data_IF_109534098444
#
_entry.id   IF_109534098444
#
_cell.length_a   1.000
_cell.length_b   1.000
_cell.length_c   1.000
_cell.angle_alpha   90.00
_cell.angle_beta   90.00
_cell.angle_gamma   90.00
#
_symmetry.space_group_name_H-M   'P 1'
#
loop_
_entity.id
_entity.type
_entity.pdbx_description
1 polymer ?
#
# COMPACT_ATOMS: atom_id res chain seq x y z
N UNK A 1 -5.48 0.39 21.71
CA UNK A 1 -4.67 1.73 21.05
C UNK A 1 -3.77 1.20 20.05
N UNK A 2 -3.41 1.98 19.13
CA UNK A 2 -2.05 1.69 18.24
C UNK A 2 -0.85 2.20 18.28
N UNK A 3 0.21 1.40 17.79
CA UNK A 3 1.07 1.92 17.74
C UNK A 3 1.75 2.53 16.36
N UNK A 4 2.19 3.89 16.17
CA UNK A 4 2.36 4.29 14.95
C UNK A 4 4.14 5.01 15.18
N UNK A 5 4.64 3.89 13.70
CA UNK A 5 5.70 4.46 13.65
C UNK A 5 6.22 5.23 12.33
N UNK A 6 7.04 6.29 12.24
CA UNK A 6 7.39 6.57 11.56
C UNK A 6 8.57 6.13 9.97
N UNK A 7 8.25 6.29 8.90
CA UNK A 7 9.11 5.42 7.85
C UNK A 7 10.03 6.44 7.56
N UNK A 8 11.86 6.20 6.85
CA UNK A 8 12.44 7.40 6.51
C UNK A 8 11.53 8.15 5.09
N UNK A 9 10.24 7.74 4.38
CA UNK A 9 9.87 8.21 3.61
C UNK A 9 8.49 9.06 4.22
N UNK A 10 8.72 10.15 3.97
CA UNK A 10 8.33 11.31 4.25
C UNK A 10 6.28 11.34 4.74
N UNK A 11 5.90 11.29 5.91
CA UNK A 11 4.22 10.76 6.00
C UNK A 11 3.54 9.83 5.90
N UNK A 12 4.28 8.63 5.50
CA UNK A 12 3.96 7.18 5.29
C UNK A 12 4.71 6.17 6.86
N UNK A 13 3.62 5.82 7.03
CA UNK A 13 3.14 4.98 8.43
C UNK A 13 3.26 3.51 8.69
N UNK A 14 3.70 3.28 9.58
CA UNK A 14 3.84 2.15 9.57
C UNK A 14 2.86 1.82 10.91
N UNK A 15 1.70 1.16 11.21
CA UNK A 15 0.60 1.24 12.30
C UNK A 15 0.86 -0.67 13.13
N UNK A 16 0.43 -0.57 14.01
CA UNK A 16 0.71 -1.96 14.39
C UNK A 16 -0.65 -1.86 15.67
N UNK A 17 -1.81 -2.44 15.24
CA UNK A 17 -2.67 -2.91 16.23
C UNK A 17 -2.59 -3.15 17.32
N UNK A 18 -3.26 -3.11 18.37
CA UNK A 18 -3.75 -4.05 20.03
C UNK A 18 -4.48 -4.97 19.73
N UNK A 19 -3.43 -6.01 19.69
CA UNK A 19 -4.65 -7.24 19.51
C UNK A 19 -5.11 -7.98 21.22
N UNK A 20 -6.17 -8.05 20.94
CA UNK A 20 -7.03 -9.28 22.60
C UNK A 20 -7.25 -10.52 22.13
N UNK A 21 -6.07 -11.09 22.47
CA UNK A 21 -6.75 -12.27 22.43
C UNK A 21 -6.66 -13.22 23.71
N UNK A 22 -7.53 -14.31 23.32
CA UNK A 22 -8.15 -15.38 24.49
C UNK A 22 -8.16 -16.84 23.76
N UNK A 23 -8.50 -17.77 24.69
CA UNK A 23 -8.94 -19.25 24.01
C UNK A 23 -9.53 -19.59 22.65
N UNK A 24 -10.17 -18.62 22.50
CA UNK A 24 -11.19 -18.93 20.97
C UNK A 24 -10.77 -17.79 20.18
N UNK A 25 -9.61 -17.04 20.33
CA UNK A 25 -8.90 -16.54 19.10
C UNK A 25 -8.49 -15.00 19.42
N UNK A 26 -8.78 -14.00 18.81
CA UNK A 26 -8.33 -12.85 19.03
C UNK A 26 -8.89 -12.06 18.54
N UNK A 27 -9.22 -10.60 18.83
CA UNK A 27 -10.11 -9.63 17.97
C UNK A 27 -9.03 -8.30 17.95
N UNK A 28 -9.02 -7.69 16.95
CA UNK A 28 -7.98 -6.33 16.49
C UNK A 28 -8.83 -5.63 16.29
N UNK A 29 -9.02 -4.29 16.52
CA UNK A 29 -9.75 -2.91 16.39
C UNK A 29 -8.41 -2.56 14.85
N UNK A 30 -9.15 -2.87 13.82
CA UNK A 30 -8.37 -2.42 12.85
C UNK A 30 -8.60 -0.95 12.46
N UNK A 31 -9.20 -0.27 12.73
CA UNK A 31 -9.37 1.27 12.12
C UNK A 31 -10.52 1.49 13.56
N UNK A 32 -10.11 2.87 14.35
CA UNK A 32 -11.09 3.45 15.22
C UNK A 32 -10.70 5.41 14.69
N UNK A 33 -12.00 5.79 14.06
CA UNK A 33 -11.44 7.21 14.03
C UNK A 33 -10.53 8.25 15.37
N UNK A 34 -11.28 8.11 15.92
CA UNK A 34 -10.56 8.95 17.15
C UNK A 34 -9.21 8.65 17.39
N UNK A 35 -9.05 6.99 17.38
CA UNK A 35 -8.03 6.86 18.08
C UNK A 35 -6.40 7.15 16.78
N UNK A 36 -7.31 7.02 15.67
CA UNK A 36 -6.16 7.40 14.31
C UNK A 36 -6.03 8.98 14.34
N UNK A 37 -7.11 9.82 14.40
CA UNK A 37 -6.89 10.72 14.52
C UNK A 37 -5.80 11.54 15.57
N UNK A 38 -5.98 11.04 16.89
CA UNK A 38 -4.91 10.98 18.11
C UNK A 38 -3.33 11.19 17.28
N UNK A 39 -2.96 10.03 16.17
CA UNK A 39 -1.91 10.56 15.43
C UNK A 39 -1.56 10.94 14.51
N UNK A 40 -2.73 11.80 14.36
CA UNK A 40 -2.54 12.89 13.10
C UNK A 40 -3.45 12.20 12.11
N UNK A 41 -3.87 11.54 11.85
CA UNK A 41 -4.38 10.46 10.87
C UNK A 41 -6.27 10.70 10.51
N UNK A 42 -6.77 11.70 9.92
CA UNK A 42 -8.04 12.49 10.07
C UNK A 42 -8.96 12.27 9.06
N UNK A 43 -8.32 11.58 7.61
CA UNK A 43 -8.97 10.98 6.29
C UNK A 43 -9.94 10.32 7.36
N UNK A 44 -11.22 10.61 6.19
CA UNK A 44 -12.33 9.68 6.50
C UNK A 44 -12.43 9.01 5.52
N UNK A 45 -12.42 7.46 5.77
CA UNK A 45 -12.57 6.34 4.48
C UNK A 45 -13.45 5.56 4.13
N UNK A 46 -13.98 6.18 2.90
CA UNK A 46 -15.43 5.80 2.18
C UNK A 46 -15.24 4.53 1.29
N UNK A 47 -14.71 4.10 1.32
CA UNK A 47 -14.39 2.69 0.55
C UNK A 47 -13.71 1.79 0.98
N UNK A 48 -13.66 0.59 0.45
CA UNK A 48 -12.87 -0.55 1.46
C UNK A 48 -13.28 -1.87 0.20
N UNK A 49 -11.87 -2.31 -0.09
CA UNK A 49 -11.30 -3.16 -1.01
C UNK A 49 -11.10 -4.32 -0.57
N UNK A 50 -11.21 -5.49 -0.93
CA UNK A 50 -10.64 -7.02 -0.33
C UNK A 50 -9.97 -7.60 -1.73
N UNK A 51 -8.81 -7.77 -1.74
CA UNK A 51 -8.49 -8.70 -2.97
C UNK A 51 -7.77 -10.12 -2.34
N UNK A 52 -7.71 -10.99 -3.08
CA UNK A 52 -6.91 -12.35 -3.08
C UNK A 52 -6.09 -12.65 -4.07
N UNK A 53 -4.57 -13.35 -3.89
CA UNK A 53 -3.68 -13.16 -5.09
C UNK A 53 -2.82 -14.51 -4.76
N UNK A 54 -2.78 -15.01 -5.61
CA UNK A 54 -2.06 -16.33 -5.63
C UNK A 54 -0.37 -15.89 -5.52
N UNK A 55 0.48 -16.53 -4.85
CA UNK A 55 1.73 -16.57 -4.55
C UNK A 55 2.31 -16.23 -5.76
N UNK A 56 3.21 -14.75 -5.66
CA UNK A 56 3.97 -14.90 -7.29
C UNK A 56 3.20 -13.81 -7.96
N UNK A 57 2.34 -13.33 -7.49
CA UNK A 57 1.22 -12.30 -8.08
C UNK A 57 1.75 -10.49 -7.51
N UNK A 58 1.90 -10.09 -8.57
CA UNK A 58 2.51 -8.35 -8.00
C UNK A 58 1.23 -7.77 -8.90
N UNK A 59 1.00 -6.88 -7.89
CA UNK A 59 -0.14 -5.72 -7.96
C UNK A 59 0.34 -4.28 -8.12
N UNK A 60 0.37 -3.45 -9.06
CA UNK A 60 1.35 -2.17 -8.64
C UNK A 60 2.28 -1.79 -9.76
N UNK A 61 2.84 -0.71 -9.89
CA UNK A 61 2.33 0.63 -8.49
C UNK A 61 1.18 1.41 -8.87
N UNK A 62 -0.24 1.74 -8.14
CA UNK A 62 -1.20 2.14 -8.97
C UNK A 62 -1.37 3.40 -7.76
N UNK A 63 -1.99 4.55 -8.66
CA UNK A 63 -2.18 5.76 -7.36
C UNK A 63 -3.40 6.39 -8.26
N UNK A 64 -4.57 6.60 -7.91
CA UNK A 64 -5.98 7.52 -8.27
C UNK A 64 -5.22 9.78 -8.63
N UNK A 65 -5.19 9.91 -9.85
CA UNK A 65 -4.49 11.48 -9.88
C UNK A 65 -5.79 12.29 -8.99
N UNK A 66 -5.05 13.60 -8.90
CA UNK A 66 -6.06 14.40 -8.55
C UNK A 66 -7.61 14.83 -9.90
N UNK A 67 -8.72 15.15 -9.56
CA UNK A 67 -8.90 15.99 -7.67
C UNK A 67 -9.35 14.28 -6.78
N UNK A 68 -8.92 13.44 -7.72
CA UNK A 68 -9.57 12.19 -6.86
C UNK A 68 -8.66 11.37 -6.01
N UNK A 69 -7.23 11.72 -5.65
CA UNK A 69 -6.09 11.23 -5.41
C UNK A 69 -6.94 10.55 -3.90
N UNK A 70 -6.29 9.11 -3.24
CA UNK A 70 -6.50 8.54 -2.14
C UNK A 70 -5.37 8.40 -1.38
N UNK A 71 -6.03 8.47 -0.10
CA UNK A 71 -4.79 7.91 1.15
C UNK A 71 -5.82 7.01 0.82
N UNK A 72 -4.22 5.77 1.67
CA UNK A 72 -4.68 4.15 1.38
C UNK A 72 -4.95 3.63 3.03
N UNK A 73 -4.75 3.06 3.46
CA UNK A 73 -4.67 1.80 4.97
C UNK A 73 -4.84 0.71 4.54
N UNK A 74 -3.89 -0.45 4.06
CA UNK A 74 -3.72 -1.20 3.76
C UNK A 74 -3.04 -2.73 5.19
N UNK A 75 -3.62 -3.63 4.69
CA UNK A 75 -3.42 -4.74 5.77
C UNK A 75 -3.23 -6.35 4.63
N UNK A 76 -2.50 -7.31 5.46
CA UNK A 76 -2.65 -8.41 4.97
C UNK A 76 -3.85 -9.47 5.93
N UNK A 77 -4.99 -9.73 6.05
CA UNK A 77 -5.83 -10.91 6.62
C UNK A 77 -5.34 -11.97 6.43
N UNK A 78 -4.44 -12.58 5.43
CA UNK A 78 -4.36 -14.16 4.79
C UNK A 78 -2.64 -14.10 4.57
N UNK A 79 -2.16 -14.74 4.58
CA UNK A 79 -0.67 -15.16 4.36
C UNK A 79 0.09 -13.94 4.39
N UNK A 80 1.15 -13.88 3.58
CA UNK A 80 2.48 -12.81 3.72
C UNK A 80 2.44 -12.21 2.13
N UNK A 81 2.99 -11.09 2.17
CA UNK A 81 2.85 -10.38 1.13
C UNK A 81 3.82 -9.15 1.28
N UNK A 82 4.74 -8.58 0.51
CA UNK A 82 5.73 -7.76 0.32
C UNK A 82 4.78 -6.38 -0.12
N UNK A 83 4.87 -5.55 1.09
CA UNK A 83 3.56 -4.26 0.30
C UNK A 83 4.80 -3.38 0.13
N UNK A 84 4.68 -2.31 -0.79
CA UNK A 84 5.48 -0.75 -1.20
C UNK A 84 4.85 -0.25 -1.31
N UNK A 85 5.22 1.09 -0.91
CA UNK A 85 4.61 2.68 -1.42
C UNK A 85 5.90 3.41 -2.01
N UNK A 86 5.45 3.92 -2.53
CA UNK A 86 6.64 5.53 -3.82
C UNK A 86 6.14 6.72 -3.54
N UNK A 87 6.50 7.43 -2.83
CA UNK A 87 6.59 9.22 -2.44
C UNK A 87 6.44 9.52 -4.13
N UNK A 88 5.67 10.38 -4.99
CA UNK A 88 5.50 10.53 -6.47
C UNK A 88 5.27 12.00 -6.30
N UNK A 89 5.06 12.66 -4.80
CA UNK A 89 4.84 14.20 -4.97
C UNK A 89 6.68 14.79 -5.32
N UNK A 90 6.12 15.65 -6.08
CA UNK A 90 6.85 16.66 -6.78
C UNK A 90 8.16 17.73 -5.72
N UNK A 91 7.23 18.20 -4.73
CA UNK A 91 7.80 19.18 -3.85
C UNK A 91 8.15 18.30 -2.47
N UNK A 92 7.94 16.70 -2.41
CA UNK A 92 8.42 16.29 -1.18
C UNK A 92 9.59 16.09 -0.74
N UNK A 93 10.45 16.91 -0.17
CA UNK A 93 11.98 15.90 0.33
C UNK A 93 12.06 14.31 -0.03
N UNK A 94 11.24 13.82 -0.24
CA UNK A 94 11.47 12.15 -0.16
C UNK A 94 10.81 11.55 -1.58
N UNK A 95 10.46 12.79 -2.75
CA UNK A 95 9.95 12.38 -4.01
C UNK A 95 11.00 10.96 -4.87
N UNK A 96 10.00 9.98 -4.84
CA UNK A 96 10.97 8.64 -5.83
C UNK A 96 11.59 8.18 -4.72
N UNK A 97 11.16 7.97 -3.67
CA UNK A 97 11.96 7.62 -2.70
C UNK A 97 10.46 6.39 -2.46
N UNK A 98 11.11 5.28 -2.31
CA UNK A 98 10.14 3.97 -1.62
C UNK A 98 10.22 3.29 -0.29
N UNK A 99 9.36 3.31 0.10
CA UNK A 99 9.90 2.12 1.51
C UNK A 99 9.15 0.42 1.56
N UNK A 100 9.58 -0.36 1.70
CA UNK A 100 8.82 -1.48 1.46
C UNK A 100 9.10 -2.69 3.07
N UNK A 101 7.65 -3.29 3.02
CA UNK A 101 7.68 -4.05 4.37
C UNK A 101 6.54 -5.32 3.87
N UNK A 102 7.26 -6.62 4.97
CA UNK A 102 6.20 -7.78 4.89
C UNK A 102 4.85 -7.41 5.34
N UNK A 103 3.78 -7.46 5.02
CA UNK A 103 2.66 -7.44 5.73
C UNK A 103 1.92 -8.47 6.27
N UNK A 104 1.60 -9.59 7.12
CA UNK A 104 0.99 -10.76 7.15
C UNK A 104 -0.11 -10.97 8.15
N UNK A 105 -0.76 -11.81 7.92
CA UNK A 105 -2.06 -12.78 8.57
C UNK A 105 -1.37 -12.62 10.58
N UNK A 106 0.34 -12.93 10.68
CA UNK A 106 0.42 -12.87 11.93
C UNK A 106 1.00 -11.61 12.41
N UNK A 107 1.59 -10.72 11.67
CA UNK A 107 2.01 -9.49 11.98
C UNK A 107 1.04 -8.59 12.13
N UNK A 108 0.17 -8.64 11.36
CA UNK A 108 -1.11 -7.64 11.38
C UNK A 108 -0.89 -5.93 11.74
N UNK A 109 0.36 -6.30 11.25
CA UNK A 109 1.27 -4.60 10.51
C UNK A 109 -0.02 -4.12 9.62
N UNK A 110 -0.02 -2.55 9.50
CA UNK A 110 -1.34 -2.00 8.81
C UNK A 110 0.57 -1.21 7.88
N UNK A 111 0.06 -0.72 6.58
CA UNK A 111 0.76 0.81 5.66
C UNK A 111 -0.42 1.63 5.93
N UNK A 112 -0.27 3.13 6.42
CA UNK A 112 -0.90 4.12 6.20
C UNK A 112 -0.36 4.72 4.95
N UNK A 113 -0.74 4.96 3.70
CA UNK A 113 -0.18 5.75 2.90
C UNK A 113 -0.94 6.91 2.25
N UNK A 114 -0.31 8.33 2.56
CA UNK A 114 -0.94 9.21 2.32
C UNK A 114 -1.71 9.45 0.34
N UNK A 115 -2.36 10.03 0.45
CA UNK A 115 -2.33 10.78 -1.73
C UNK A 115 -1.51 11.33 -1.83
N UNK A 116 -1.22 10.89 -3.13
CA UNK A 116 0.16 11.14 -3.68
C UNK A 116 1.07 10.19 -3.77
N UNK A 117 1.16 8.92 -3.41
CA UNK A 117 2.01 7.88 -3.31
C UNK A 117 1.53 6.76 -4.17
N UNK A 118 2.32 6.38 -4.83
CA UNK A 118 2.16 5.15 -5.94
C UNK A 118 1.98 3.89 -4.51
N UNK A 119 1.37 3.09 -4.86
CA UNK A 119 1.03 1.56 -3.78
C UNK A 119 1.14 0.39 -4.61
N UNK A 120 1.87 -0.55 -4.25
CA UNK A 120 1.71 -2.27 -4.83
C UNK A 120 1.99 -3.07 -3.83
N UNK A 121 2.04 -4.05 -4.36
CA UNK A 121 2.31 -5.50 -3.03
C UNK A 121 3.14 -6.71 -4.49
N UNK A 122 3.51 -7.41 -3.39
CA UNK A 122 4.36 -8.87 -4.27
C UNK A 122 4.09 -10.26 -3.13
N UNK A 123 3.02 -10.93 -3.67
CA UNK A 123 2.52 -11.90 -2.80
C UNK A 123 3.80 -13.03 -2.65
N UNK A 124 4.03 -13.17 -1.49
CA UNK A 124 4.88 -14.00 -1.49
C UNK A 124 4.36 -15.45 -0.59
N UNK A 125 3.19 -15.57 -0.21
CA UNK A 125 2.58 -16.77 -0.42
C UNK A 125 0.59 -16.50 -1.37
N UNK A 126 0.07 -17.65 -0.84
CA UNK A 126 -1.62 -17.16 -1.11
C UNK A 126 -2.06 -15.90 0.04
N UNK A 127 -2.34 -14.89 -0.53
CA UNK A 127 -2.80 -13.84 0.34
C UNK A 127 -3.83 -13.17 -0.06
N UNK A 128 -4.52 -12.48 0.91
CA UNK A 128 -5.41 -11.45 1.11
C UNK A 128 -5.13 -10.41 1.25
N UNK A 129 -5.46 -8.62 0.79
CA UNK A 129 -5.28 -7.86 1.13
C UNK A 129 -6.20 -7.14 1.21
N UNK A 130 -6.20 -6.37 2.41
CA UNK A 130 -7.26 -5.50 2.68
C UNK A 130 -7.35 -3.79 2.54
N UNK A 131 -7.65 -3.18 1.76
CA UNK A 131 -7.51 -1.79 2.14
C UNK A 131 -8.56 -0.64 2.09
N UNK A 132 -8.68 0.17 2.79
CA UNK A 132 -9.46 1.40 3.24
C UNK A 132 -8.88 2.38 2.17
N UNK A 133 -9.46 3.44 1.32
CA UNK A 133 -9.57 4.47 0.76
C UNK A 133 -10.25 5.71 0.73
N UNK A 134 -9.44 6.91 1.21
CA UNK A 134 -10.60 7.97 1.35
C UNK A 134 -11.17 8.41 0.48
N UNK A 135 -11.38 8.38 -0.52
CA UNK A 135 -12.43 8.53 -1.98
C UNK A 135 -12.55 7.17 -2.55
N UNK A 136 -13.42 7.41 -3.40
CA UNK A 136 -14.18 6.47 -4.36
C UNK A 136 -13.45 6.01 -5.39
N UNK A 137 -13.43 5.05 -6.08
CA UNK A 137 -13.00 4.57 -7.33
C UNK A 137 -13.57 5.45 -8.12
N UNK A 138 -12.57 6.32 -9.21
CA UNK A 138 -12.70 6.65 -10.17
C UNK A 138 -11.91 6.27 -11.48
N UNK A 139 -12.05 5.54 -12.44
CA UNK A 139 -11.35 4.71 -13.46
C UNK A 139 -10.59 5.72 -14.60
N UNK A 140 -11.61 6.69 -14.80
CA UNK A 140 -10.86 7.39 -15.39
C UNK A 140 -9.26 8.48 -15.01
N UNK A 141 -9.39 8.29 -13.96
CA UNK A 141 -7.97 8.70 -13.70
C UNK A 141 -7.28 8.06 -12.47
N UNK A 142 -7.22 6.64 -12.36
CA UNK A 142 -6.71 5.55 -11.92
C UNK A 142 -5.61 5.38 -12.90
N UNK A 143 -4.26 5.38 -12.13
CA UNK A 143 -3.08 5.37 -12.99
C UNK A 143 -1.90 4.79 -12.18
N UNK A 144 -1.11 4.70 -12.53
CA UNK A 144 0.55 4.02 -12.15
C UNK A 144 1.83 4.57 -12.56
N UNK A 145 2.20 3.51 -12.21
CA UNK A 145 4.05 3.53 -12.46
C UNK A 145 4.40 2.02 -12.18
N UNK A 146 5.04 1.72 -13.62
CA UNK A 146 6.08 0.20 -13.63
C UNK A 146 6.56 0.22 -12.28
N UNK A 147 6.02 -1.18 -12.21
CA UNK A 147 6.90 -1.68 -10.78
C UNK A 147 8.20 -2.00 -10.86
N UNK A 148 9.01 -1.83 -12.12
CA UNK A 148 10.25 -2.38 -11.85
C UNK A 148 11.08 -1.33 -13.03
N UNK A 149 10.10 0.40 -12.54
CA UNK A 149 10.66 1.49 -13.04
C UNK A 149 12.66 1.57 -12.19
N UNK A 150 12.78 1.90 -13.55
CA UNK A 150 14.78 1.86 -12.95
C UNK A 150 15.47 3.29 -12.61
N UNK A 151 14.29 3.97 -12.44
CA UNK A 151 14.56 5.60 -11.54
C UNK A 151 14.37 5.23 -10.06
N UNK A 152 13.35 5.05 -9.52
CA UNK A 152 12.76 4.21 -7.97
C UNK A 152 13.87 2.93 -8.03
N UNK A 153 13.92 1.66 -8.32
CA UNK A 153 14.60 0.50 -8.12
C UNK A 153 14.82 0.19 -7.15
N UNK A 154 13.39 -0.47 -6.88
CA UNK A 154 12.89 -1.16 -5.88
C UNK A 154 13.29 -2.11 -5.71
N UNK A 155 13.66 -2.69 -4.40
CA UNK A 155 13.78 -3.96 -4.51
C UNK A 155 12.83 -5.19 -4.22
N UNK A 156 12.58 -5.69 -4.98
CA UNK A 156 11.34 -6.81 -4.70
C UNK A 156 11.68 -7.92 -4.16
N UNK A 157 10.99 -8.78 -3.70
CA UNK A 157 11.60 -10.23 -2.79
C UNK A 157 11.04 -11.05 -3.86
N UNK A 158 11.20 -11.10 -5.32
CA UNK A 158 10.94 -12.19 -6.36
C UNK A 158 11.20 -13.53 -5.58
N UNK A 159 11.01 -14.42 -6.15
CA UNK A 159 11.25 -15.66 -5.48
C UNK A 159 12.13 -16.36 -6.83
N UNK A 160 13.26 -16.80 -6.66
CA UNK A 160 14.62 -17.00 -7.29
C UNK A 160 14.18 -17.78 -8.84
N UNK A 161 14.42 -17.35 -9.97
CA UNK A 161 14.67 -17.76 -11.40
C UNK A 161 12.66 -17.64 -12.00
N UNK A 162 11.81 -16.37 -10.69
CA UNK A 162 10.50 -16.63 -11.61
C UNK A 162 10.49 -14.70 -11.65
N UNK A 163 9.57 -14.57 -12.88
CA UNK A 163 8.74 -13.19 -12.72
C UNK A 163 7.90 -13.20 -12.61
N UNK A 164 7.05 -12.02 -11.90
CA UNK A 164 5.97 -11.81 -11.29
C UNK A 164 4.70 -11.58 -12.29
N UNK A 165 3.93 -12.24 -11.75
CA UNK A 165 2.72 -12.10 -12.53
C UNK A 165 1.37 -11.19 -12.26
N UNK A 166 1.77 -10.16 -13.19
CA UNK A 166 0.93 -8.98 -13.71
C UNK A 166 -0.79 -8.80 -14.40
N UNK A 167 -1.65 -8.20 -13.80
CA UNK A 167 -2.32 -7.90 -14.86
C UNK A 167 -1.74 -7.27 -16.25
N UNK A 168 -2.80 -7.53 -17.01
CA UNK A 168 -2.71 -6.75 -18.34
C UNK A 168 -2.17 -4.84 -18.58
N UNK A 169 -3.13 -4.54 -17.25
CA UNK A 169 -3.00 -2.98 -17.13
C UNK A 169 -1.75 -2.92 -16.53
N UNK A 170 -1.10 -3.59 -15.62
CA UNK A 170 0.60 -3.49 -14.83
C UNK A 170 1.31 -3.51 -15.97
N UNK A 171 1.24 -4.72 -16.99
CA UNK A 171 2.62 -4.79 -17.70
C UNK A 171 2.65 -3.39 -19.08
N UNK A 172 1.30 -2.66 -18.91
CA UNK A 172 1.54 -1.74 -19.82
C UNK A 172 1.66 0.08 -19.04
N UNK A 173 2.29 0.15 -17.91
CA UNK A 173 2.85 0.95 -16.83
C UNK A 173 3.73 1.90 -17.44
N UNK A 174 3.87 3.14 -17.32
CA UNK A 174 4.88 3.78 -18.09
C UNK A 174 5.81 3.77 -16.61
N UNK A 175 6.97 3.74 -16.87
CA UNK A 175 8.40 4.86 -16.59
C UNK A 175 7.97 5.75 -15.49
N UNK A 176 8.58 6.42 -14.15
CA UNK A 176 8.86 7.42 -14.14
C UNK A 176 9.13 8.54 -15.08
N UNK A 177 10.03 8.47 -15.90
CA UNK A 177 10.97 9.50 -16.91
C UNK A 177 9.71 9.66 -17.84
N UNK A 178 8.71 8.99 -18.47
CA UNK A 178 7.87 9.61 -19.08
C UNK A 178 6.37 9.66 -18.98
N UNK A 179 5.66 8.93 -17.30
CA UNK A 179 5.07 9.04 -16.66
C UNK A 179 4.33 10.41 -16.50
N UNK A 180 3.15 11.26 -16.81
CA UNK A 180 2.60 12.45 -16.24
C UNK A 180 2.25 12.21 -14.94
N UNK A 181 3.02 12.39 -13.83
CA UNK A 181 3.01 12.69 -12.62
C UNK A 181 2.43 13.73 -11.94
N UNK A 182 1.12 13.65 -11.28
CA UNK A 182 0.18 14.81 -11.52
C UNK A 182 0.15 15.22 -9.67
N UNK A 183 1.42 15.28 -8.91
CA UNK A 183 1.31 14.87 -7.29
C UNK A 183 3.00 15.92 -7.26
#
# INVERSE_FOLDING_TARGET
MITVTVTPVKDLLIIEPQLFGDNRGWLVETYNVEEFARHGITETFVQDNHSSSAQGVLRGLHFQRPPFAQTKLVRCSKGRLWDVAVDMRKNSPTFKQWFGLELSAENKKMLFIPAGFAHGFYSLEDCELIYKCSNVYHPEVDSGIRWNDPEIAIQWPLLPGSTPTLSDKDTQLLTVATADIPF
#
